data_IF_021765028737
#
_entry.id   IF_021765028737
#
_cell.length_a   1.000
_cell.length_b   1.000
_cell.length_c   1.000
_cell.angle_alpha   90.00
_cell.angle_beta   90.00
_cell.angle_gamma   90.00
#
_symmetry.space_group_name_H-M   'P 1'
#
loop_
_entity.id
_entity.type
_entity.pdbx_description
1 polymer ?
#
# COMPACT_ATOMS: atom_id res chain seq x y z
N UNK A 1 17.99 -21.89 -23.67
CA UNK A 1 18.88 -20.89 -23.80
C UNK A 1 20.15 -21.60 -24.39
N UNK A 2 20.97 -21.44 -25.13
CA UNK A 2 22.60 -22.19 -25.35
C UNK A 2 23.22 -21.00 -25.01
N UNK A 3 24.41 -21.05 -23.64
CA UNK A 3 25.27 -19.95 -23.33
C UNK A 3 26.08 -19.45 -24.58
N UNK A 4 26.31 -17.84 -24.64
CA UNK A 4 26.85 -17.19 -25.67
C UNK A 4 28.35 -17.56 -25.76
N UNK A 5 28.43 -17.92 -26.97
CA UNK A 5 30.30 -17.90 -27.29
C UNK A 5 31.15 -16.80 -27.63
N UNK A 6 30.46 -15.82 -27.46
CA UNK A 6 31.36 -14.30 -27.86
C UNK A 6 30.41 -13.44 -27.37
N UNK A 7 31.11 -12.58 -27.28
CA UNK A 7 30.42 -11.22 -26.83
C UNK A 7 29.73 -10.72 -27.72
N UNK A 8 29.73 -10.55 -29.13
CA UNK A 8 28.91 -9.77 -29.57
C UNK A 8 27.44 -10.82 -30.00
N UNK A 9 27.89 -12.47 -30.08
CA UNK A 9 26.80 -13.00 -29.93
C UNK A 9 25.70 -13.14 -28.62
N UNK A 10 26.18 -12.62 -27.35
CA UNK A 10 25.51 -12.17 -26.43
C UNK A 10 24.60 -10.85 -26.37
N UNK A 11 25.60 -9.66 -27.44
CA UNK A 11 25.20 -8.37 -27.66
C UNK A 11 23.48 -9.01 -28.59
N UNK A 12 23.83 -9.74 -29.55
CA UNK A 12 22.25 -10.46 -30.52
C UNK A 12 21.15 -10.71 -29.77
N UNK A 13 21.28 -11.62 -28.63
CA UNK A 13 20.96 -12.48 -28.11
C UNK A 13 19.92 -11.39 -27.28
N UNK A 14 20.64 -10.32 -26.66
CA UNK A 14 20.42 -9.36 -25.71
C UNK A 14 19.25 -8.35 -26.61
N UNK A 15 19.78 -8.00 -27.99
CA UNK A 15 18.79 -7.10 -28.43
C UNK A 15 17.89 -8.17 -28.84
N UNK A 16 17.79 -9.29 -29.59
CA UNK A 16 16.61 -10.18 -29.45
C UNK A 16 16.01 -10.22 -28.63
N UNK A 17 15.96 -10.18 -27.20
CA UNK A 17 15.85 -10.54 -25.73
C UNK A 17 14.99 -8.93 -25.33
N UNK A 18 15.35 -8.02 -26.15
CA UNK A 18 14.73 -6.64 -25.62
C UNK A 18 13.73 -6.74 -27.10
N UNK A 19 14.18 -7.19 -27.96
CA UNK A 19 13.13 -6.79 -29.37
C UNK A 19 11.76 -7.52 -29.06
N UNK A 20 11.73 -9.20 -28.31
CA UNK A 20 11.02 -9.07 -27.64
C UNK A 20 9.98 -9.03 -26.59
N UNK A 21 10.65 -8.29 -25.65
CA UNK A 21 10.43 -7.53 -24.89
C UNK A 21 9.49 -6.21 -24.94
N UNK A 22 10.28 -5.42 -25.90
CA UNK A 22 9.61 -4.46 -26.78
C UNK A 22 8.45 -5.69 -27.57
N UNK A 23 8.23 -6.25 -28.32
CA UNK A 23 6.89 -6.82 -28.50
C UNK A 23 6.00 -7.19 -27.90
N UNK A 24 6.39 -7.60 -26.58
CA UNK A 24 5.49 -8.28 -25.59
C UNK A 24 4.93 -6.45 -24.67
N UNK A 25 5.52 -5.37 -24.93
CA UNK A 25 5.11 -4.20 -24.55
C UNK A 25 4.44 -3.72 -25.15
N UNK A 26 4.71 -4.19 -26.37
CA UNK A 26 3.39 -3.44 -27.68
C UNK A 26 1.79 -4.25 -27.48
N UNK A 27 2.00 -6.04 -26.86
CA UNK A 27 0.40 -6.08 -27.03
C UNK A 27 -0.33 -5.29 -26.03
N UNK A 28 0.16 -4.88 -24.65
CA UNK A 28 -0.31 -4.02 -24.00
C UNK A 28 -0.79 -2.33 -24.81
N UNK A 29 -0.01 -1.94 -25.48
CA UNK A 29 -0.33 -0.99 -26.29
C UNK A 29 -1.48 -0.92 -27.53
N UNK A 30 -0.99 -2.34 -28.24
CA UNK A 30 -1.86 -2.75 -29.31
C UNK A 30 -3.40 -2.88 -28.50
N UNK A 31 -3.00 -3.38 -27.87
CA UNK A 31 -4.88 -3.91 -26.75
C UNK A 31 -5.77 -2.08 -26.29
N UNK A 32 -5.11 -1.41 -25.85
CA UNK A 32 -5.31 -0.01 -25.93
C UNK A 32 -5.82 0.61 -26.95
N UNK A 33 -5.11 0.33 -27.95
CA UNK A 33 -5.72 0.86 -29.22
C UNK A 33 -7.12 -0.04 -30.12
N UNK A 34 -7.51 -0.95 -29.48
CA UNK A 34 -8.97 -1.98 -29.53
C UNK A 34 -9.83 -0.97 -28.95
N UNK A 35 -10.75 -0.51 -29.98
CA UNK A 35 -11.84 -0.01 -29.75
C UNK A 35 -12.90 -1.24 -28.95
N UNK A 36 -12.32 -0.63 -27.32
CA UNK A 36 -13.10 -1.73 -25.86
C UNK A 36 -14.09 -0.79 -25.56
N UNK A 37 -15.44 -0.92 -25.48
CA UNK A 37 -16.20 -0.43 -24.89
C UNK A 37 -17.07 -1.13 -23.94
N UNK A 38 -17.97 -0.32 -23.31
CA UNK A 38 -18.76 -1.17 -21.79
C UNK A 38 -19.02 -2.35 -21.98
N UNK A 39 -19.56 -2.66 -23.14
CA UNK A 39 -20.08 -4.08 -23.38
C UNK A 39 -18.69 -5.36 -23.40
N UNK A 40 -18.00 -4.35 -23.62
CA UNK A 40 -16.88 -5.92 -24.04
C UNK A 40 -16.50 -5.87 -22.90
N UNK A 41 -16.29 -4.71 -22.04
CA UNK A 41 -16.01 -5.15 -20.37
C UNK A 41 -17.07 -5.87 -19.34
N UNK A 42 -18.52 -6.24 -20.08
CA UNK A 42 -19.27 -6.80 -19.67
C UNK A 42 -19.12 -8.68 -19.74
N UNK A 43 -18.38 -8.54 -20.93
CA UNK A 43 -18.51 -9.92 -21.49
C UNK A 43 -17.20 -10.41 -20.98
N UNK A 44 -16.35 -9.45 -20.99
CA UNK A 44 -14.50 -10.29 -19.36
C UNK A 44 -15.39 -10.55 -18.17
N UNK A 45 -16.48 -9.74 -17.55
CA UNK A 45 -16.42 -9.36 -16.17
C UNK A 45 -17.42 -10.89 -16.08
N UNK A 46 -17.40 -11.37 -15.47
CA UNK A 46 -18.04 -13.03 -14.78
C UNK A 46 -18.40 -12.57 -13.45
N UNK A 47 -19.70 -11.93 -13.55
CA UNK A 47 -19.90 -11.34 -12.19
C UNK A 47 -20.60 -12.82 -11.44
N UNK A 48 -20.87 -13.82 -12.23
CA UNK A 48 -21.76 -14.87 -11.42
C UNK A 48 -19.98 -15.50 -10.70
N UNK A 49 -19.17 -15.62 -11.26
CA UNK A 49 -17.88 -16.51 -11.02
C UNK A 49 -17.20 -15.62 -9.82
N UNK A 50 -17.31 -14.51 -9.56
CA UNK A 50 -17.43 -13.64 -8.38
C UNK A 50 -17.83 -14.31 -7.33
N UNK A 51 -19.63 -14.38 -7.76
CA UNK A 51 -20.50 -14.50 -6.20
C UNK A 51 -20.37 -16.07 -6.14
N UNK A 52 -19.61 -16.86 -7.00
CA UNK A 52 -19.15 -18.04 -6.53
C UNK A 52 -18.02 -18.10 -5.76
N UNK A 53 -17.20 -17.63 -5.78
CA UNK A 53 -16.11 -17.91 -5.57
C UNK A 53 -15.39 -17.31 -4.31
N UNK A 54 -16.39 -15.87 -4.48
CA UNK A 54 -16.04 -15.18 -2.82
C UNK A 54 -16.86 -15.34 -2.23
N UNK A 55 -17.94 -15.95 -1.87
CA UNK A 55 -18.98 -16.30 -0.94
C UNK A 55 -18.12 -16.97 0.60
N UNK A 56 -17.32 -18.16 0.22
CA UNK A 56 -16.24 -18.54 1.20
C UNK A 56 -14.62 -18.00 1.43
N UNK A 57 -14.92 -16.39 0.92
CA UNK A 57 -13.40 -16.27 1.00
C UNK A 57 -13.65 -15.68 2.60
N UNK A 58 -12.16 -16.22 2.93
CA UNK A 58 -11.75 -15.93 4.61
C UNK A 58 -11.34 -14.46 4.30
N UNK A 59 -11.71 -13.25 5.31
CA UNK A 59 -11.11 -12.18 5.36
C UNK A 59 -10.03 -11.93 4.91
N UNK A 60 -8.79 -13.04 5.20
CA UNK A 60 -7.52 -12.83 4.64
C UNK A 60 -7.35 -13.10 2.90
N UNK A 61 -8.20 -13.52 2.37
CA UNK A 61 -8.28 -13.64 0.66
C UNK A 61 -9.00 -12.71 0.16
N UNK A 62 -9.58 -11.94 1.15
CA UNK A 62 -10.54 -10.49 0.53
C UNK A 62 -9.17 -9.35 1.32
N UNK A 63 -8.26 -9.08 1.74
CA UNK A 63 -7.15 -8.49 1.97
C UNK A 63 -6.15 -8.78 0.89
N UNK A 64 -5.96 -9.68 -0.07
CA UNK A 64 -5.01 -9.74 -0.88
C UNK A 64 -5.63 -9.68 -1.96
N UNK A 65 -7.17 -9.89 -2.53
CA UNK A 65 -7.69 -9.56 -3.73
C UNK A 65 -7.93 -7.59 -3.67
N UNK A 66 -8.24 -7.02 -2.43
CA UNK A 66 -7.68 -5.73 -2.85
C UNK A 66 -6.16 -5.33 -2.70
N UNK A 67 -5.45 -5.80 -1.85
CA UNK A 67 -4.07 -5.49 -1.90
C UNK A 67 -3.64 -5.36 -3.53
N UNK A 68 -3.57 -6.64 -4.01
CA UNK A 68 -3.82 -6.67 -5.60
C UNK A 68 -4.61 -5.75 -6.60
N UNK A 69 -5.27 -5.05 -6.29
CA UNK A 69 -5.98 -4.36 -6.91
C UNK A 69 -5.73 -3.10 -7.00
N UNK A 70 -5.44 -2.56 -5.43
CA UNK A 70 -4.80 -1.61 -5.36
C UNK A 70 -3.35 -1.31 -5.82
N UNK A 71 -2.68 -1.60 -5.82
CA UNK A 71 -1.26 -2.45 -6.48
C UNK A 71 -1.23 -1.64 -8.36
N UNK A 72 -2.21 -2.03 -8.62
CA UNK A 72 -2.70 -1.65 -10.51
C UNK A 72 -3.16 -0.67 -10.19
N UNK A 73 -4.23 0.06 -9.09
CA UNK A 73 -4.61 1.88 -9.33
C UNK A 73 -3.49 2.28 -8.95
N UNK A 74 -2.48 1.85 -8.43
CA UNK A 74 -1.75 3.11 -7.65
C UNK A 74 -0.72 2.74 -9.28
N UNK A 75 0.20 1.64 -9.93
CA UNK A 75 0.45 1.64 -11.14
C UNK A 75 -0.02 2.54 -12.17
N UNK A 76 -1.23 2.30 -12.54
CA UNK A 76 -2.47 3.34 -13.22
C UNK A 76 -2.19 4.53 -13.00
N UNK A 77 -2.05 5.06 -11.84
CA UNK A 77 -2.15 6.81 -11.02
C UNK A 77 -0.62 7.49 -10.99
N UNK A 78 0.44 6.58 -11.30
CA UNK A 78 1.86 6.55 -11.35
C UNK A 78 2.15 7.08 -13.12
N UNK A 79 1.68 5.73 -13.74
CA UNK A 79 1.80 6.32 -15.43
C UNK A 79 0.79 7.89 -16.01
N UNK A 80 0.11 7.97 -15.04
CA UNK A 80 -0.99 9.10 -15.32
C UNK A 80 0.28 10.57 -14.83
N UNK A 81 0.36 10.20 -13.46
CA UNK A 81 1.68 11.38 -13.08
C UNK A 81 2.55 11.70 -13.85
N UNK A 82 3.41 10.15 -14.58
CA UNK A 82 4.34 10.35 -14.89
C UNK A 82 4.41 11.00 -16.90
N UNK A 83 2.77 11.08 -16.96
CA UNK A 83 2.39 11.50 -18.50
C UNK A 83 2.40 12.45 -18.25
N UNK A 84 1.61 13.34 -17.03
CA UNK A 84 1.80 14.93 -16.78
C UNK A 84 3.07 16.01 -16.48
N UNK A 85 3.99 15.11 -16.61
CA UNK A 85 5.72 15.45 -16.09
C UNK A 85 6.06 16.23 -17.68
N UNK A 86 6.62 17.30 -16.83
CA UNK A 86 7.00 18.09 -18.39
C UNK A 86 8.51 17.68 -18.74
N UNK A 87 8.71 18.50 -19.57
CA UNK A 87 10.56 18.61 -19.93
C UNK A 87 11.36 19.51 -19.16
N UNK A 88 10.10 20.84 -19.22
CA UNK A 88 10.31 22.08 -18.51
C UNK A 88 10.12 22.19 -16.83
N UNK A 89 9.65 21.24 -16.42
CA UNK A 89 9.64 21.08 -14.79
C UNK A 89 11.14 20.14 -14.65
N UNK A 90 11.27 19.22 -15.38
CA UNK A 90 12.62 18.63 -15.04
C UNK A 90 13.63 19.26 -14.96
N UNK A 91 14.17 20.05 -16.37
CA UNK A 91 15.19 20.94 -16.16
C UNK A 91 15.08 21.93 -15.24
N UNK A 92 13.79 22.72 -14.82
CA UNK A 92 13.77 23.23 -13.53
C UNK A 92 14.32 22.66 -12.33
N UNK A 93 14.08 21.43 -12.15
CA UNK A 93 15.16 20.82 -10.93
C UNK A 93 16.59 21.10 -11.17
N UNK A 94 17.04 21.26 -11.94
CA UNK A 94 18.71 21.52 -12.29
C UNK A 94 19.07 22.60 -12.40
N UNK A 95 18.44 23.66 -11.81
CA UNK A 95 19.13 25.22 -11.16
C UNK A 95 19.77 25.01 -10.16
N UNK A 96 21.56 24.83 -10.72
CA UNK A 96 22.10 25.34 -10.29
C UNK A 96 22.67 26.07 -8.77
N UNK A 97 23.09 24.70 -7.95
CA UNK A 97 23.52 24.97 -6.69
C UNK A 97 25.25 25.08 -7.23
N UNK A 98 25.74 26.56 -7.27
CA UNK A 98 27.14 26.66 -7.90
C UNK A 98 28.15 26.26 -6.89
N UNK A 99 27.97 25.60 -5.98
CA UNK A 99 29.02 24.66 -5.94
C UNK A 99 29.24 23.35 -6.12
N UNK A 100 28.57 22.71 -6.81
CA UNK A 100 28.18 21.04 -7.05
C UNK A 100 28.42 21.14 -8.56
N UNK A 101 29.63 20.52 -9.19
CA UNK A 101 29.45 19.59 -10.53
C UNK A 101 28.24 18.62 -10.79
N UNK A 102 26.84 18.73 -10.70
CA UNK A 102 26.13 18.19 -10.84
C UNK A 102 25.97 17.33 -12.60
N UNK A 103 25.39 16.89 -12.55
CA UNK A 103 25.20 15.99 -13.91
C UNK A 103 24.34 16.97 -14.80
N UNK A 104 25.18 17.28 -15.90
CA UNK A 104 24.09 17.90 -17.11
C UNK A 104 21.94 17.47 -17.23
N UNK A 105 21.52 18.22 -17.52
CA UNK A 105 20.16 17.87 -17.47
C UNK A 105 19.99 16.82 -18.76
N UNK A 106 19.93 15.95 -19.09
CA UNK A 106 19.37 15.03 -20.19
C UNK A 106 18.65 15.88 -21.16
N UNK A 107 19.08 15.61 -22.67
CA UNK A 107 18.29 16.47 -23.62
C UNK A 107 16.93 16.10 -23.96
N UNK A 108 16.22 16.79 -24.45
CA UNK A 108 14.43 16.65 -24.27
C UNK A 108 14.21 15.46 -25.14
N UNK A 109 14.91 14.76 -26.23
CA UNK A 109 14.60 13.53 -26.43
C UNK A 109 15.05 12.20 -25.48
N UNK A 110 15.99 12.32 -25.02
CA UNK A 110 16.36 11.48 -24.01
C UNK A 110 15.54 11.05 -22.33
N UNK A 111 15.05 12.32 -22.34
CA UNK A 111 14.25 12.54 -21.23
C UNK A 111 12.46 11.87 -21.65
N UNK A 112 12.32 12.21 -23.24
CA UNK A 112 10.92 11.90 -23.62
C UNK A 112 11.55 9.86 -23.67
N UNK A 113 12.25 10.07 -23.82
CA UNK A 113 12.57 7.85 -24.35
C UNK A 113 12.37 7.52 -23.00
N UNK A 114 13.16 8.28 -21.89
CA UNK A 114 13.01 7.86 -20.26
C UNK A 114 12.07 7.56 -19.65
N UNK A 115 11.21 8.54 -19.97
CA UNK A 115 9.49 8.96 -19.66
C UNK A 115 8.58 8.04 -20.14
N UNK A 116 9.11 7.22 -21.37
CA UNK A 116 8.09 6.38 -21.87
C UNK A 116 8.84 5.18 -21.14
N UNK A 117 10.15 5.14 -21.08
CA UNK A 117 10.10 3.63 -20.23
C UNK A 117 9.78 3.47 -18.64
N UNK A 118 9.91 4.78 -18.04
CA UNK A 118 9.29 4.17 -16.57
C UNK A 118 7.32 4.07 -17.14
N UNK A 119 7.01 4.63 -18.14
CA UNK A 119 5.34 4.21 -18.19
C UNK A 119 5.28 2.71 -18.54
N UNK A 120 6.20 2.24 -19.09
CA UNK A 120 6.21 1.12 -19.99
C UNK A 120 6.44 -0.07 -18.63
N UNK A 121 7.72 0.19 -18.11
CA UNK A 121 7.75 -0.43 -16.36
C UNK A 121 6.20 -0.88 -15.29
N UNK A 122 5.72 0.71 -15.37
CA UNK A 122 4.71 0.50 -14.67
C UNK A 122 3.63 -0.18 -15.38
N UNK A 123 3.38 -0.31 -16.55
CA UNK A 123 2.12 -1.04 -17.35
C UNK A 123 2.85 -2.20 -17.09
N UNK A 124 4.01 -2.67 -17.64
CA UNK A 124 4.24 -4.28 -17.46
C UNK A 124 4.07 -4.56 -16.12
N UNK A 125 4.35 -4.03 -15.10
CA UNK A 125 3.69 -4.45 -13.40
C UNK A 125 2.39 -4.50 -13.63
N UNK A 126 1.91 -3.89 -14.32
CA UNK A 126 0.49 -5.20 -14.38
C UNK A 126 -0.36 -5.47 -15.52
N UNK A 127 0.59 -5.91 -16.33
CA UNK A 127 0.49 -6.52 -17.18
C UNK A 127 -0.21 -8.22 -16.96
N UNK A 128 0.34 -8.85 -16.02
CA UNK A 128 0.06 -10.12 -15.85
C UNK A 128 -1.60 -10.01 -14.93
N UNK A 129 -1.92 -8.79 -14.08
CA UNK A 129 -2.90 -8.82 -13.25
C UNK A 129 -4.33 -8.15 -14.70
N UNK A 130 -3.41 -7.67 -15.41
CA UNK A 130 -4.60 -7.37 -16.49
C UNK A 130 -5.23 -8.61 -17.63
N UNK A 131 -4.18 -9.63 -17.74
CA UNK A 131 -4.10 -10.77 -18.63
C UNK A 131 -5.46 -11.61 -17.83
N UNK A 132 -4.60 -11.88 -16.26
CA UNK A 132 -6.01 -12.72 -15.78
C UNK A 132 -7.11 -12.16 -15.49
N UNK A 133 -7.25 -10.74 -15.40
CA UNK A 133 -8.83 -10.32 -16.19
C UNK A 133 -9.32 -10.46 -16.96
N UNK A 134 -8.44 -10.35 -18.23
CA UNK A 134 -9.27 -10.29 -19.33
C UNK A 134 -9.60 -11.90 -19.73
N UNK A 135 -8.98 -13.05 -19.35
CA UNK A 135 -9.36 -14.62 -19.15
C UNK A 135 -10.34 -14.77 -18.31
N UNK A 136 -10.31 -13.94 -17.15
CA UNK A 136 -11.49 -14.30 -15.94
C UNK A 136 -11.25 -14.63 -14.84
N UNK A 137 -9.87 -15.11 -14.43
CA UNK A 137 -8.89 -15.38 -13.37
C UNK A 137 -9.15 -14.58 -12.61
N UNK A 138 -8.58 -13.20 -12.21
CA UNK A 138 -8.06 -12.41 -11.62
C UNK A 138 -8.86 -12.47 -10.19
N UNK A 139 -10.18 -12.91 -9.82
CA UNK A 139 -10.56 -13.27 -8.87
C UNK A 139 -9.82 -14.38 -7.91
N UNK A 140 -8.97 -15.31 -8.58
CA UNK A 140 -7.84 -16.04 -8.00
C UNK A 140 -7.07 -16.13 -7.40
N UNK A 141 -6.80 -16.24 -5.84
CA UNK A 141 -5.90 -16.32 -5.08
C UNK A 141 -4.91 -17.89 -5.30
N UNK A 142 -3.64 -16.96 -5.42
CA UNK A 142 -2.71 -18.21 -6.01
C UNK A 142 -1.20 -18.20 -4.68
N UNK A 143 -0.35 -18.66 -4.95
CA UNK A 143 0.98 -18.69 -3.75
C UNK A 143 1.51 -17.35 -3.81
N UNK A 144 1.80 -17.29 -5.08
CA UNK A 144 2.29 -16.00 -5.79
C UNK A 144 1.90 -14.52 -5.32
N UNK A 145 0.88 -14.82 -4.79
CA UNK A 145 -0.41 -13.72 -3.85
C UNK A 145 0.03 -13.14 -2.83
N UNK A 146 1.27 -14.42 -1.99
CA UNK A 146 1.13 -14.01 -0.70
C UNK A 146 2.20 -12.99 -0.71
N UNK A 147 2.60 -12.56 -1.75
CA UNK A 147 3.83 -11.11 -1.87
C UNK A 147 2.54 -9.81 -1.58
N UNK A 148 1.02 -9.49 -1.63
CA UNK A 148 0.41 -8.58 -1.04
C UNK A 148 0.69 -8.89 0.72
N UNK A 149 0.68 -10.07 1.21
CA UNK A 149 0.69 -9.93 2.72
C UNK A 149 2.32 -9.59 3.49
N UNK A 150 3.12 -9.45 2.55
CA UNK A 150 4.46 -9.50 2.75
C UNK A 150 4.22 -7.68 4.25
N UNK A 151 4.87 -7.86 5.22
CA UNK A 151 5.09 -6.69 6.06
C UNK A 151 3.93 -6.70 6.86
N UNK A 152 2.85 -7.62 7.14
CA UNK A 152 1.72 -7.78 7.88
C UNK A 152 2.57 -7.76 8.96
N UNK A 153 3.77 -8.49 9.58
CA UNK A 153 4.28 -8.32 10.69
C UNK A 153 4.91 -6.99 11.54
N UNK A 154 5.17 -6.06 10.55
CA UNK A 154 4.80 -5.29 10.23
C UNK A 154 3.95 -4.18 10.81
N UNK A 155 2.41 -4.71 10.66
CA UNK A 155 1.30 -4.10 11.33
C UNK A 155 0.71 -4.76 12.79
N UNK A 156 1.62 -5.55 12.86
CA UNK A 156 1.12 -5.87 14.58
C UNK A 156 0.66 -4.95 15.41
N UNK A 157 -0.69 -4.54 15.99
CA UNK A 157 -1.07 -3.56 17.27
C UNK A 157 -0.56 -3.36 18.19
N UNK A 158 0.15 -4.66 18.90
CA UNK A 158 0.92 -4.76 19.94
C UNK A 158 2.44 -5.98 19.26
N UNK A 159 3.65 -5.52 19.93
CA UNK A 159 4.57 -6.75 19.73
C UNK A 159 5.32 -6.42 20.67
N UNK A 160 6.20 -7.94 20.92
CA UNK A 160 7.50 -7.49 22.07
C UNK A 160 8.68 -7.26 21.08
N UNK A 161 9.59 -6.25 22.07
CA UNK A 161 10.07 -5.65 21.61
C UNK A 161 11.40 -5.85 22.80
N UNK A 162 12.35 -6.83 22.15
CA UNK A 162 13.68 -6.82 23.16
C UNK A 162 14.09 -5.82 23.61
N UNK A 163 13.94 -4.20 24.28
CA UNK A 163 14.88 -3.38 24.42
C UNK A 163 16.19 -3.71 24.84
N UNK A 164 16.62 -4.41 25.18
CA UNK A 164 18.01 -5.11 25.56
C UNK A 164 18.72 -5.47 24.41
N UNK A 165 18.04 -5.90 23.72
CA UNK A 165 18.15 -6.33 21.82
C UNK A 165 18.41 -5.22 20.88
N UNK A 166 17.48 -4.44 21.03
CA UNK A 166 17.51 -3.21 20.22
C UNK A 166 18.96 -2.33 20.44
N UNK A 167 18.84 -2.03 21.82
CA UNK A 167 20.05 -1.65 22.35
C UNK A 167 21.13 -2.17 22.40
N UNK A 168 21.75 -3.59 21.84
CA UNK A 168 22.69 -4.29 21.64
C UNK A 168 22.87 -4.32 20.12
N UNK A 169 21.68 -4.15 19.42
CA UNK A 169 22.16 -4.69 18.19
C UNK A 169 22.47 -2.85 17.44
N UNK A 170 21.74 -1.92 18.12
CA UNK A 170 22.24 -0.38 17.56
C UNK A 170 23.54 0.10 18.38
N UNK A 171 23.69 -0.84 19.45
CA UNK A 171 25.26 -0.79 19.54
C UNK A 171 26.49 -1.50 18.91
N UNK A 172 25.89 -2.37 18.17
CA UNK A 172 26.78 -3.53 17.13
C UNK A 172 26.77 -2.89 15.81
N UNK A 173 25.52 -2.74 15.13
CA UNK A 173 25.57 -1.93 13.38
C UNK A 173 25.62 -0.64 13.61
N UNK A 174 25.98 0.57 14.39
CA UNK A 174 26.27 1.45 14.19
C UNK A 174 25.83 2.83 13.18
N UNK A 175 24.19 2.40 13.23
CA UNK A 175 23.21 2.78 11.79
C UNK A 175 23.04 4.47 12.49
N UNK A 176 23.88 5.63 12.18
CA UNK A 176 23.42 6.90 11.82
C UNK A 176 22.88 7.58 13.40
N UNK A 177 23.75 7.51 14.52
CA UNK A 177 23.86 8.74 15.14
C UNK A 177 23.26 8.51 17.01
N UNK A 178 23.40 7.35 17.28
CA UNK A 178 22.77 7.03 18.60
C UNK A 178 23.88 7.24 20.10
N UNK A 179 24.88 6.72 19.90
CA UNK A 179 25.49 6.56 21.17
C UNK A 179 27.07 7.35 21.39
N UNK A 180 27.55 7.81 20.52
CA UNK A 180 28.60 8.04 21.11
C UNK A 180 28.87 10.02 21.10
N UNK A 181 27.53 10.43 21.95
CA UNK A 181 26.99 11.23 22.21
C UNK A 181 26.80 11.15 23.60
N UNK A 182 27.76 11.71 25.37
CA UNK A 182 27.03 11.34 25.84
C UNK A 182 25.73 11.90 26.65
N UNK A 183 25.61 13.05 26.22
CA UNK A 183 24.10 13.54 26.55
C UNK A 183 23.31 12.88 26.09
N UNK A 184 22.86 12.14 24.75
CA UNK A 184 21.90 11.45 24.19
C UNK A 184 21.73 10.40 25.12
N UNK A 185 22.71 9.53 26.12
CA UNK A 185 22.82 8.62 26.91
C UNK A 185 22.72 8.96 28.37
N UNK A 186 22.71 10.02 28.54
CA UNK A 186 22.49 10.43 30.04
C UNK A 186 20.43 10.82 29.78
N UNK A 187 20.46 11.58 28.85
CA UNK A 187 18.71 11.18 28.82
C UNK A 187 17.66 10.53 28.90
N UNK A 188 18.56 9.01 28.15
CA UNK A 188 17.97 7.52 28.04
C UNK A 188 17.95 7.38 29.24
N UNK A 189 19.33 7.21 30.13
CA UNK A 189 19.47 6.75 31.31
C UNK A 189 18.27 7.27 32.39
N UNK A 190 18.39 8.43 32.02
CA UNK A 190 16.96 8.83 33.44
C UNK A 190 15.38 9.03 32.54
N UNK A 191 14.82 8.95 31.56
CA UNK A 191 13.97 8.12 31.18
C UNK A 191 13.41 6.71 31.22
N UNK A 192 14.58 6.08 31.21
CA UNK A 192 14.42 4.74 31.72
C UNK A 192 14.63 4.19 33.57
N UNK A 193 15.27 5.52 33.94
CA UNK A 193 14.30 5.51 35.29
C UNK A 193 12.96 5.22 35.28
N UNK A 194 12.43 4.99 36.78
CA UNK A 194 11.09 4.61 37.95
C UNK A 194 10.60 6.06 37.56
N UNK A 195 11.34 7.43 37.57
CA UNK A 195 10.56 8.56 37.90
C UNK A 195 10.78 9.36 36.53
N UNK A 196 11.22 9.47 35.85
CA UNK A 196 11.35 9.81 34.08
C UNK A 196 10.09 11.26 34.72
N UNK A 197 10.87 12.28 34.06
CA UNK A 197 9.58 13.43 33.94
C UNK A 197 9.16 13.74 32.63
N UNK A 198 7.94 14.77 32.27
CA UNK A 198 7.68 14.89 30.78
C UNK A 198 8.78 15.53 30.46
N UNK A 199 9.86 16.13 30.92
CA UNK A 199 10.64 16.73 30.24
C UNK A 199 11.63 16.21 30.08
N UNK A 200 11.87 14.60 30.25
CA UNK A 200 12.88 13.77 30.23
C UNK A 200 12.13 13.09 28.82
N UNK A 201 11.00 12.67 28.76
CA UNK A 201 10.70 12.54 27.88
C UNK A 201 10.49 13.27 26.55
N UNK A 202 10.39 14.62 26.69
CA UNK A 202 10.28 15.41 25.80
C UNK A 202 11.90 15.18 25.04
N UNK A 203 13.15 15.24 25.89
CA UNK A 203 14.20 15.51 25.96
C UNK A 203 14.59 14.72 25.02
N UNK A 204 14.22 12.96 25.52
CA UNK A 204 14.79 11.83 24.77
C UNK A 204 13.83 12.21 23.40
N UNK A 205 12.50 12.40 22.89
CA UNK A 205 11.55 13.04 21.93
C UNK A 205 11.95 13.70 21.09
N UNK A 206 13.35 14.65 21.24
CA UNK A 206 14.38 15.07 20.67
C UNK A 206 15.58 14.83 19.86
N UNK A 207 15.51 13.58 20.68
CA UNK A 207 16.67 12.98 19.94
C UNK A 207 16.72 12.77 18.81
N UNK A 208 17.68 13.01 17.74
CA UNK A 208 17.38 12.84 16.17
C UNK A 208 17.36 11.23 16.04
N UNK A 209 16.81 9.99 15.07
CA UNK A 209 16.94 9.28 14.76
C UNK A 209 17.10 8.34 16.10
N UNK A 210 16.55 8.97 17.64
CA UNK A 210 16.38 8.36 18.99
C UNK A 210 15.94 7.00 18.89
N UNK A 211 15.94 6.21 19.70
CA UNK A 211 15.24 4.85 20.33
C UNK A 211 13.67 4.65 20.30
N UNK A 212 13.55 4.05 18.71
CA UNK A 212 12.11 3.61 18.70
C UNK A 212 11.05 4.38 18.65
N UNK A 213 11.52 5.88 18.86
CA UNK A 213 10.38 6.89 18.69
C UNK A 213 10.13 7.21 17.52
N UNK A 214 8.90 7.36 17.09
CA UNK A 214 8.86 8.05 15.66
C UNK A 214 9.24 8.89 15.03
N UNK A 215 10.53 9.35 14.21
CA UNK A 215 11.14 9.88 13.00
C UNK A 215 10.05 10.61 12.55
N UNK A 216 9.93 12.09 13.04
CA UNK A 216 9.11 12.66 11.65
C UNK A 216 9.50 12.43 10.26
N UNK A 217 10.46 12.20 10.23
CA UNK A 217 10.94 11.75 8.31
C UNK A 217 10.87 11.19 8.05
N UNK A 218 10.70 9.76 8.95
CA UNK A 218 10.59 8.39 8.65
C UNK A 218 9.07 7.60 8.82
N UNK A 219 8.38 7.81 10.11
CA UNK A 219 7.63 6.94 10.89
C UNK A 219 6.21 8.06 10.69
N UNK A 220 5.55 7.49 9.27
CA UNK A 220 3.82 8.09 9.74
C UNK A 220 3.10 7.07 11.13
N UNK A 221 3.76 6.00 11.48
CA UNK A 221 3.36 5.00 12.27
C UNK A 221 3.08 6.03 13.98
N UNK A 222 2.11 6.11 14.62
CA UNK A 222 1.56 6.69 16.24
C UNK A 222 2.09 5.89 17.18
N UNK A 223 3.28 5.54 17.58
CA UNK A 223 3.69 4.15 18.09
C UNK A 223 4.06 5.25 19.59
N UNK A 224 3.76 4.52 20.87
CA UNK A 224 4.29 4.88 21.95
C UNK A 224 4.44 3.74 23.05
N UNK A 225 5.27 3.89 23.99
CA UNK A 225 6.23 2.28 24.77
C UNK A 225 5.19 2.49 25.82
N UNK A 226 5.05 1.00 26.34
CA UNK A 226 4.66 0.51 27.50
C UNK A 226 5.61 -0.20 28.31
N UNK A 227 5.92 -0.24 29.35
CA UNK A 227 6.64 -1.05 30.38
C UNK A 227 5.77 -1.84 31.15
N UNK A 228 5.56 -3.15 31.26
CA UNK A 228 4.33 -4.40 31.43
C UNK A 228 5.34 -5.28 32.83
N UNK A 229 4.88 -5.00 33.35
CA UNK A 229 4.90 -6.00 34.57
C UNK A 229 4.49 -8.08 34.82
N UNK A 230 5.02 -8.61 34.15
CA UNK A 230 4.70 -9.99 33.81
C UNK A 230 4.07 -10.45 34.92
N UNK A 231 4.41 -9.70 36.21
CA UNK A 231 4.01 -11.02 37.31
C UNK A 231 2.61 -9.80 37.52
N UNK A 232 2.10 -9.05 37.35
CA UNK A 232 0.85 -8.74 37.63
C UNK A 232 -0.08 -9.78 36.99
N UNK A 233 -1.48 -10.13 37.99
CA UNK A 233 -2.46 -11.17 36.98
C UNK A 233 -3.08 -9.98 35.85
N UNK A 234 -3.32 -11.38 34.59
CA UNK A 234 -4.03 -10.45 33.47
C UNK A 234 -5.15 -9.68 33.38
N UNK A 235 -5.94 -10.26 34.70
CA UNK A 235 -7.19 -9.79 34.78
C UNK A 235 -7.31 -7.66 34.75
N UNK A 236 -5.72 -7.73 36.16
CA UNK A 236 -5.34 -6.30 36.39
C UNK A 236 -4.50 -5.96 35.39
N UNK A 237 -3.56 -6.67 34.32
CA UNK A 237 -3.13 -5.91 33.13
C UNK A 237 -3.44 -5.42 32.14
N UNK A 238 -4.70 -6.36 31.71
CA UNK A 238 -6.39 -5.91 30.93
C UNK A 238 -6.73 -5.27 30.90
N UNK A 239 -7.72 -4.71 32.09
CA UNK A 239 -7.80 -3.20 32.37
C UNK A 239 -7.08 -2.13 33.06
N UNK A 240 -5.96 -2.17 33.45
CA UNK A 240 -4.62 -1.31 32.97
C UNK A 240 -4.80 -0.87 31.97
N UNK A 241 -4.63 -2.16 30.93
CA UNK A 241 -3.87 -1.46 29.87
C UNK A 241 -4.85 -0.31 29.09
N UNK A 242 -6.65 -1.05 29.51
CA UNK A 242 -7.68 -0.66 28.54
C UNK A 242 -7.56 1.03 28.90
N UNK A 243 -7.05 1.60 30.04
CA UNK A 243 -7.45 2.71 30.85
C UNK A 243 -6.19 3.26 30.13
N UNK A 244 -4.97 2.64 30.10
CA UNK A 244 -3.52 3.28 29.73
C UNK A 244 -4.03 4.07 28.05
N UNK A 245 -4.20 3.13 27.55
CA UNK A 245 -4.69 3.40 25.90
C UNK A 245 -4.93 4.85 25.43
N UNK A 246 -5.89 5.17 26.49
CA UNK A 246 -6.71 6.73 26.40
C UNK A 246 -5.74 7.41 26.60
N UNK A 247 -5.03 7.41 27.93
CA UNK A 247 -4.11 8.26 28.28
C UNK A 247 -3.04 8.67 27.20
N UNK A 248 -2.64 7.41 26.72
CA UNK A 248 -1.13 7.35 26.11
C UNK A 248 -1.29 7.85 24.54
N UNK A 249 -3.04 7.49 24.15
CA UNK A 249 -3.23 8.54 22.57
C UNK A 249 -3.17 10.06 23.04
N UNK A 250 -3.77 10.51 23.99
CA UNK A 250 -3.75 12.49 24.47
C UNK A 250 -2.29 12.64 24.94
N UNK A 251 -1.29 12.11 25.29
CA UNK A 251 -0.34 11.98 25.79
C UNK A 251 0.74 12.65 24.00
N UNK A 252 0.53 11.11 23.17
CA UNK A 252 0.79 11.37 21.90
C UNK A 252 0.69 12.73 21.16
N UNK A 253 -0.88 12.69 21.17
CA UNK A 253 -1.39 14.38 19.97
C UNK A 253 -0.41 14.96 20.56
N UNK A 254 -0.51 15.65 22.28
CA UNK A 254 -0.03 16.64 22.65
C UNK A 254 1.74 16.55 22.30
N UNK A 255 2.38 15.49 22.21
CA UNK A 255 3.99 15.41 22.02
C UNK A 255 4.11 16.07 20.24
N UNK A 256 3.38 15.22 19.43
CA UNK A 256 3.64 15.41 18.08
C UNK A 256 2.47 16.85 17.27
N UNK A 257 1.93 17.35 18.12
CA UNK A 257 0.72 18.04 17.72
C UNK A 257 -0.10 18.06 16.69
N UNK A 258 -0.58 16.70 17.40
CA UNK A 258 -1.83 15.87 15.78
C UNK A 258 -2.93 15.52 16.84
N UNK A 259 -4.18 15.68 15.94
CA UNK A 259 -5.79 15.23 16.80
C UNK A 259 -5.34 13.67 16.75
N UNK A 260 -5.59 13.19 17.90
CA UNK A 260 -5.94 11.24 17.85
C UNK A 260 -6.78 11.28 18.79
N UNK A 261 -7.74 10.66 17.75
CA UNK A 261 -8.58 9.91 18.24
C UNK A 261 -8.66 9.30 19.54
N UNK A 262 -9.57 9.82 20.72
CA UNK A 262 -9.63 9.17 22.22
C UNK A 262 -10.37 7.56 21.80
N UNK A 263 -10.77 7.32 21.06
CA UNK A 263 -10.99 6.06 20.83
C UNK A 263 -11.67 5.57 19.16
N UNK A 264 -10.22 4.85 18.72
CA UNK A 264 -10.26 4.40 17.52
C UNK A 264 -11.63 3.04 17.70
N UNK A 265 -12.24 2.76 16.92
CA UNK A 265 -13.53 2.19 16.50
C UNK A 265 -12.51 0.88 15.18
N UNK A 266 -13.01 -0.24 15.81
CA UNK A 266 -12.76 -0.55 14.53
C UNK A 266 -13.77 -0.86 13.38
N UNK A 267 -13.21 -0.87 12.21
CA UNK A 267 -15.15 -0.42 11.16
C UNK A 267 -15.11 -1.78 10.75
N UNK A 268 -14.03 -2.64 10.95
CA UNK A 268 -14.45 -4.19 10.13
C UNK A 268 -14.96 -4.92 11.22
N UNK A 269 -16.51 -5.64 10.95
CA UNK A 269 -17.56 -6.60 10.99
C UNK A 269 -17.29 -7.39 10.20
N UNK A 270 -17.64 -9.21 10.93
CA UNK A 270 -18.28 -10.00 10.03
C UNK A 270 -19.74 -9.48 8.80
N UNK A 271 -20.25 -8.83 9.50
CA UNK A 271 -21.22 -8.25 8.81
C UNK A 271 -20.84 -6.91 7.31
N UNK A 272 -19.59 -6.82 7.46
CA UNK A 272 -18.47 -5.77 6.62
C UNK A 272 -18.49 -6.62 5.31
N UNK A 273 -18.22 -7.76 5.97
CA UNK A 273 -17.63 -8.67 4.43
C UNK A 273 -18.50 -9.48 3.86
N UNK A 274 -19.86 -9.91 4.56
CA UNK A 274 -21.06 -9.92 3.55
C UNK A 274 -21.43 -8.62 2.97
N UNK A 275 -21.34 -7.78 3.25
CA UNK A 275 -21.93 -6.57 2.43
C UNK A 275 -21.11 -5.85 1.39
N UNK A 276 -19.86 -6.62 1.44
CA UNK A 276 -18.78 -6.98 -0.10
C UNK A 276 -19.14 -7.27 -0.54
N UNK A 277 -19.16 -8.85 -0.49
CA UNK A 277 -19.94 -10.32 -1.41
C UNK A 277 -21.16 -9.08 -1.52
N UNK A 278 -21.79 -8.85 -0.75
CA UNK A 278 -23.37 -8.36 -1.68
C UNK A 278 -23.21 -7.29 -2.58
N UNK A 279 -22.65 -6.69 -2.24
CA UNK A 279 -22.36 -5.40 -2.86
C UNK A 279 -21.65 -5.71 -4.51
N UNK A 280 -21.15 -6.18 -4.58
CA UNK A 280 -19.54 -6.97 -5.56
C UNK A 280 -18.72 -6.23 -5.68
N UNK A 281 -17.82 -5.90 -4.55
CA UNK A 281 -16.86 -4.88 -4.54
C UNK A 281 -15.84 -5.48 -5.36
N UNK A 282 -15.06 -6.45 -5.33
CA UNK A 282 -13.98 -6.90 -6.23
C UNK A 282 -14.21 -6.83 -7.56
N UNK A 283 -15.38 -7.22 -8.09
CA UNK A 283 -15.83 -7.54 -9.28
C UNK A 283 -15.96 -5.81 -9.75
N UNK A 284 -16.35 -4.94 -8.96
CA UNK A 284 -16.36 -3.06 -9.42
C UNK A 284 -14.88 -3.17 -9.02
N UNK A 285 -13.74 -2.84 -8.65
CA UNK A 285 -12.66 -2.86 -8.77
C UNK A 285 -11.89 -2.99 -10.13
N UNK A 286 -12.29 -4.07 -10.43
CA UNK A 286 -11.87 -4.83 -11.77
C UNK A 286 -12.50 -4.03 -13.26
N UNK A 287 -13.92 -3.94 -12.75
CA UNK A 287 -14.22 -3.20 -13.85
C UNK A 287 -13.97 -1.97 -14.17
N UNK A 288 -13.83 -1.03 -12.67
CA UNK A 288 -12.96 0.35 -12.87
C UNK A 288 -11.10 0.40 -13.40
N UNK A 289 -10.72 -0.82 -12.85
CA UNK A 289 -9.49 -1.24 -13.78
C UNK A 289 -9.62 -1.54 -15.28
N UNK A 290 -10.19 -1.92 -15.59
CA UNK A 290 -10.45 -2.47 -17.10
C UNK A 290 -10.95 -0.50 -17.94
N UNK A 291 -11.83 0.03 -17.35
CA UNK A 291 -12.42 1.29 -17.32
C UNK A 291 -11.35 2.36 -17.62
N UNK A 292 -10.48 2.06 -16.63
CA UNK A 292 -8.69 2.88 -16.36
C UNK A 292 -7.86 2.66 -17.51
N UNK A 293 -7.83 1.32 -17.87
CA UNK A 293 -6.65 0.57 -18.76
C UNK A 293 -7.16 1.04 -20.35
N UNK A 294 -8.34 1.29 -20.46
CA UNK A 294 -9.14 1.43 -21.85
C UNK A 294 -9.67 3.34 -22.04
N UNK A 295 -9.12 3.64 -20.95
CA UNK A 295 -9.90 5.26 -20.77
C UNK A 295 -11.37 5.33 -21.13
N UNK A 296 -12.45 4.50 -20.56
CA UNK A 296 -13.61 4.31 -20.33
C UNK A 296 -14.11 5.37 -19.33
N UNK A 297 -14.82 6.50 -19.54
CA UNK A 297 -15.21 7.22 -18.38
C UNK A 297 -16.77 6.64 -17.84
N UNK A 298 -16.98 5.41 -17.31
CA UNK A 298 -18.25 4.55 -17.14
C UNK A 298 -19.45 5.68 -16.20
N UNK A 299 -20.55 5.46 -16.42
CA UNK A 299 -21.81 6.83 -16.02
C UNK A 299 -22.16 5.86 -14.62
N UNK A 300 -22.99 6.00 -13.95
CA UNK A 300 -23.13 4.93 -12.70
C UNK A 300 -23.90 4.46 -12.88
N UNK A 301 -24.75 4.67 -14.31
CA UNK A 301 -25.98 3.26 -15.11
C UNK A 301 -25.31 2.05 -15.31
N UNK A 302 -23.98 2.93 -16.13
CA UNK A 302 -23.14 1.67 -16.27
C UNK A 302 -22.86 0.83 -15.43
N UNK A 303 -22.26 1.10 -14.10
CA UNK A 303 -21.61 0.42 -13.30
C UNK A 303 -22.56 -0.72 -12.51
N UNK A 304 -24.46 0.34 -12.69
CA UNK A 304 -25.19 -0.23 -11.98
C UNK A 304 -25.64 -1.58 -12.74
N UNK A 305 -25.66 -1.54 -13.82
CA UNK A 305 -26.16 -2.34 -15.29
C UNK A 305 -24.82 -3.64 -15.29
N UNK A 306 -23.91 -3.33 -15.18
CA UNK A 306 -23.07 -4.32 -15.02
C UNK A 306 -22.77 -5.36 -13.91
N UNK A 307 -22.53 -4.48 -12.42
CA UNK A 307 -22.03 -5.15 -11.48
C UNK A 307 -23.38 -5.48 -11.47
N UNK A 308 -24.69 -5.20 -11.10
CA UNK A 308 -26.06 -5.56 -10.73
C UNK A 308 -26.57 -6.06 -11.89
N UNK A 309 -26.45 -6.85 -12.76
CA UNK A 309 -27.30 -7.36 -13.98
C UNK A 309 -28.43 -8.45 -13.54
N UNK A 310 -28.39 -9.28 -12.47
CA UNK A 310 -29.39 -9.97 -12.23
C UNK A 310 -30.55 -9.52 -11.09
N UNK A 311 -30.40 -7.86 -10.63
CA UNK A 311 -31.11 -7.43 -9.85
C UNK A 311 -32.20 -6.59 -10.50
N UNK A 312 -33.61 -6.76 -10.67
CA UNK A 312 -34.67 -6.15 -11.40
C UNK A 312 -35.40 -5.40 -10.70
N UNK A 313 -35.32 -5.44 -9.55
CA UNK A 313 -36.32 -4.45 -8.80
C UNK A 313 -35.90 -3.63 -7.70
N UNK A 314 -34.34 -3.12 -7.87
CA UNK A 314 -33.83 -2.01 -7.47
C UNK A 314 -33.28 -1.22 -8.70
N UNK A 315 -33.19 -0.02 -7.40
CA UNK A 315 -32.55 1.31 -8.44
C UNK A 315 -30.83 0.80 -8.54
N UNK A 316 -30.47 0.10 -9.29
CA UNK A 316 -29.21 -0.28 -9.57
C UNK A 316 -28.00 1.19 -9.48
N UNK A 317 -28.64 1.86 -10.19
CA UNK A 317 -28.14 3.55 -10.89
C UNK A 317 -27.69 3.48 -9.33
N UNK A 318 -28.73 3.82 -8.20
CA UNK A 318 -28.35 4.57 -6.98
C UNK A 318 -28.27 3.41 -6.40
N UNK A 319 -28.19 2.22 -6.53
CA UNK A 319 -27.32 1.74 -5.24
C UNK A 319 -25.97 1.41 -5.64
N UNK A 320 -25.68 2.16 -7.27
CA UNK A 320 -24.14 2.25 -7.07
C UNK A 320 -23.41 3.05 -6.45
N UNK A 321 -24.43 4.46 -7.38
CA UNK A 321 -23.92 5.49 -6.51
C UNK A 321 -23.88 5.87 -5.09
N UNK A 322 -24.89 5.34 -3.81
CA UNK A 322 -24.75 6.10 -2.95
C UNK A 322 -24.42 4.93 -2.26
N UNK A 323 -23.84 3.64 -2.47
CA UNK A 323 -23.56 2.35 -1.82
C UNK A 323 -22.24 1.69 -2.65
N UNK A 324 -22.36 1.08 -3.19
CA UNK A 324 -21.01 0.81 -3.90
C UNK A 324 -20.05 1.36 -4.31
N UNK A 325 -19.84 2.46 -4.64
CA UNK A 325 -18.84 3.57 -5.08
C UNK A 325 -18.30 4.15 -3.98
N UNK A 326 -18.79 4.77 -2.55
CA UNK A 326 -18.26 4.96 -1.32
C UNK A 326 -17.48 3.87 -0.50
N UNK A 327 -18.42 3.18 -0.57
CA UNK A 327 -17.74 1.77 -0.26
C UNK A 327 -16.40 1.18 -0.32
N UNK A 328 -16.33 1.52 -1.50
CA UNK A 328 -14.90 0.68 -2.85
C UNK A 328 -14.22 1.78 -2.44
N UNK A 329 -14.50 3.46 -2.54
CA UNK A 329 -13.14 4.39 -1.96
C UNK A 329 -13.04 3.90 -1.04
N UNK A 330 -13.91 4.46 0.36
CA UNK A 330 -13.23 3.56 1.46
C UNK A 330 -12.47 2.84 2.25
N UNK A 331 -12.32 1.68 1.25
CA UNK A 331 -11.59 0.28 0.99
C UNK A 331 -9.97 0.74 0.58
N UNK A 332 -10.19 1.71 -0.90
CA UNK A 332 -8.95 2.12 -1.28
C UNK A 332 -8.15 3.26 -0.29
N UNK A 333 -8.83 3.31 1.02
CA UNK A 333 -7.83 4.03 1.75
C UNK A 333 -7.03 3.23 2.31
N UNK A 334 -5.29 3.80 2.64
CA UNK A 334 -4.42 2.52 3.35
C UNK A 334 -4.78 2.61 4.68
N UNK A 335 -5.29 2.85 5.05
CA UNK A 335 -5.84 3.46 7.10
C UNK A 335 -7.08 1.82 6.88
N UNK A 336 -7.68 1.94 6.07
CA UNK A 336 -8.65 0.39 6.09
C UNK A 336 -8.62 -0.67 5.78
N UNK A 337 -7.07 -0.84 4.91
CA UNK A 337 -6.44 -2.32 4.44
C UNK A 337 -6.19 -2.57 5.60
N UNK A 338 -4.97 -2.00 6.36
CA UNK A 338 -4.25 -1.79 7.33
C UNK A 338 -5.38 -2.19 8.44
N UNK A 339 -6.17 -2.07 8.83
CA UNK A 339 -7.06 -2.03 9.61
C UNK A 339 -7.27 -3.93 9.88
N UNK A 340 -8.16 -3.94 8.44
CA UNK A 340 -7.85 -5.45 8.42
C UNK A 340 -7.10 -6.38 8.70
N UNK A 341 -6.30 -6.22 8.15
CA UNK A 341 -4.95 -7.11 8.58
C UNK A 341 -4.78 -7.00 9.83
N UNK A 342 -4.63 -6.11 10.97
CA UNK A 342 -4.43 -6.31 12.14
C UNK A 342 -5.14 -6.58 12.44
N UNK A 343 -6.75 -6.57 12.12
CA UNK A 343 -7.54 -7.67 12.91
C UNK A 343 -7.47 -8.69 12.66
N UNK A 344 -7.34 -9.69 11.36
CA UNK A 344 -7.23 -10.58 11.16
C UNK A 344 -5.90 -11.32 11.74
N UNK A 345 -4.96 -10.62 12.21
CA UNK A 345 -3.70 -10.61 13.06
C UNK A 345 -3.91 -11.13 14.39
N UNK A 346 -4.69 -10.48 14.73
CA UNK A 346 -5.08 -10.61 16.13
C UNK A 346 -6.15 -11.43 16.58
N UNK A 347 -7.17 -11.99 15.77
CA UNK A 347 -8.09 -13.31 15.35
C UNK A 347 -7.50 -14.44 15.67
N UNK A 348 -5.73 -14.32 14.89
CA UNK A 348 -4.88 -15.99 14.31
C UNK A 348 -4.11 -16.26 15.37
N UNK A 349 -3.59 -15.19 16.08
CA UNK A 349 -2.49 -15.13 17.48
C UNK A 349 -3.57 -15.53 18.41
#
# INVERSE_FOLDING_TARGET
MHLPRSKKEFEEQMEEIRLKLLESDSVLNKLRELSFGIKDIENVLDIRKYDEITKDFHPIQFYLAFKKRLDVFDMFFSVEMIREETYEEYISEYVVDEEIEGDAPSSRLAYEIEKNNRINIELHGASKFLHDLIYGDAISIRSEDIKYGFGWESKLPIRIFDMSNVAFINRYCGFLGGMTNPEYNQIIFKAIEKDSSIEDVHALSSIPKGYGWPNEMYSSEKKIWAEIDLNTPDEILIDTFKNWIFEARKVYGSLVNVEVEEKIKSSIKTSTLKKWLSMRVLAYFDFKILCLFFDIVPTFKNIGDVIFFDEYNVDTTEKARKTLVPMAEEILTDKYLDNLIQKITAETI
#
